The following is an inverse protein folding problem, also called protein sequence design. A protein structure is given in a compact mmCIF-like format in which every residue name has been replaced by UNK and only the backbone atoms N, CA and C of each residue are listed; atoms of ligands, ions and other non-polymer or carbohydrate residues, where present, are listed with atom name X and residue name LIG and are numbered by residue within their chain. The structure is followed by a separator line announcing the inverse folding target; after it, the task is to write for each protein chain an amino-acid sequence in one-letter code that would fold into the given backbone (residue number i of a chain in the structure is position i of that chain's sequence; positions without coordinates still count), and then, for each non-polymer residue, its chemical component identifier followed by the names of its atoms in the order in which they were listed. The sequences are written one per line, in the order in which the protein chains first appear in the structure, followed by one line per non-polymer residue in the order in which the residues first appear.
data_IF_913503388268
#
_entry.id   IF_913503388268
#
_cell.length_a   1.000
_cell.length_b   1.000
_cell.length_c   1.000
_cell.angle_alpha   90.00
_cell.angle_beta   90.00
_cell.angle_gamma   90.00
#
_symmetry.space_group_name_H-M   'P 1'
#
loop_
_entity.id
_entity.type
_entity.pdbx_description
1 polymer ?
#
# COMPACT_ATOMS: atom_id res chain seq x y z
N UNK A 1 20.56 -12.43 -19.86
CA UNK A 1 19.15 -11.03 -19.90
C UNK A 1 18.13 -12.09 -19.33
N UNK A 2 16.92 -11.50 -18.29
CA UNK A 2 15.89 -12.04 -17.86
C UNK A 2 14.98 -10.83 -17.79
N UNK A 3 13.55 -11.28 -18.19
CA UNK A 3 12.20 -10.45 -17.80
C UNK A 3 11.51 -10.81 -16.35
N UNK A 4 11.77 -9.14 -15.91
CA UNK A 4 11.22 -9.97 -14.10
C UNK A 4 10.25 -8.23 -14.07
N UNK A 5 9.55 -8.89 -13.11
CA UNK A 5 7.98 -7.44 -12.59
C UNK A 5 8.23 -7.20 -11.36
N UNK A 6 7.68 -6.06 -11.14
CA UNK A 6 7.45 -5.51 -9.94
C UNK A 6 6.32 -4.61 -10.04
N UNK A 7 5.27 -4.50 -8.71
CA UNK A 7 4.40 -3.55 -8.48
C UNK A 7 4.40 -3.04 -7.31
N UNK A 8 3.25 -2.00 -7.39
CA UNK A 8 2.90 -1.36 -6.53
C UNK A 8 1.43 -1.13 -6.25
N UNK A 9 0.72 -0.98 -5.21
CA UNK A 9 -0.57 -0.49 -5.46
C UNK A 9 -0.33 0.83 -4.50
N UNK A 10 -1.83 1.52 -5.28
CA UNK A 10 -2.22 3.09 -4.46
C UNK A 10 -2.32 3.43 -3.31
N UNK A 11 -2.02 4.39 -2.46
CA UNK A 11 -2.61 4.68 -1.52
C UNK A 11 -3.87 4.47 -1.00
N UNK A 12 -4.93 4.09 -2.28
CA UNK A 12 -6.27 4.13 -1.85
C UNK A 12 -6.60 2.53 -2.43
N UNK A 13 -5.72 1.84 -2.25
CA UNK A 13 -6.21 0.26 -3.07
C UNK A 13 -6.55 -0.13 -1.83
N UNK A 14 -7.95 -0.78 -1.33
CA UNK A 14 -8.74 -1.59 -0.43
C UNK A 14 -7.33 -2.32 0.62
N UNK A 15 -6.80 -3.40 0.28
CA UNK A 15 -5.81 -3.51 0.91
C UNK A 15 -5.03 -2.83 1.98
N UNK A 16 -4.67 -1.29 1.29
CA UNK A 16 -3.60 -0.86 1.93
C UNK A 16 -4.81 0.24 2.74
N UNK A 17 -5.66 0.38 2.04
CA UNK A 17 -6.68 0.97 2.70
C UNK A 17 -6.74 0.53 4.47
N UNK A 18 -7.00 -0.71 4.23
CA UNK A 18 -7.14 -1.92 5.59
C UNK A 18 -5.68 -1.69 6.94
N UNK A 19 -4.75 -1.56 5.85
CA UNK A 19 -3.30 -1.54 6.42
C UNK A 19 -2.90 0.21 7.16
N UNK A 20 -3.47 0.91 6.45
CA UNK A 20 -3.45 2.19 7.02
C UNK A 20 -4.43 2.53 7.95
N UNK A 21 -5.47 2.18 8.36
CA UNK A 21 -6.62 1.98 9.23
C UNK A 21 -5.92 1.54 10.66
N UNK A 22 -5.56 0.16 10.29
CA UNK A 22 -4.23 -0.96 11.51
C UNK A 22 -3.70 0.38 11.87
N UNK A 23 -2.42 0.89 11.06
CA UNK A 23 -1.53 1.45 11.94
C UNK A 23 -1.60 2.83 12.19
N UNK A 24 -2.49 3.23 12.06
CA UNK A 24 -3.26 4.89 12.12
C UNK A 24 -3.94 4.53 13.53
N UNK A 25 -4.41 3.05 13.95
CA UNK A 25 -4.88 2.99 15.20
C UNK A 25 -3.85 2.83 16.65
N UNK A 26 -2.50 2.10 16.10
CA UNK A 26 -1.73 1.68 16.92
C UNK A 26 -0.82 3.23 16.97
N UNK A 27 -0.63 4.12 16.09
CA UNK A 27 -0.39 5.39 15.91
C UNK A 27 -0.80 6.12 17.06
N UNK A 28 -2.18 6.14 17.00
CA UNK A 28 -3.00 7.00 18.18
C UNK A 28 -2.59 6.35 19.61
N UNK A 29 -2.40 4.82 19.83
CA UNK A 29 -2.19 4.71 20.84
C UNK A 29 -1.24 4.73 21.74
N UNK A 30 -0.15 4.40 20.61
CA UNK A 30 1.52 4.89 20.53
C UNK A 30 1.89 5.93 21.16
N UNK A 31 1.43 7.21 20.62
CA UNK A 31 1.63 8.25 21.14
C UNK A 31 1.28 8.62 22.52
N UNK A 32 0.47 8.12 23.21
CA UNK A 32 0.24 8.26 24.31
C UNK A 32 0.59 7.29 25.09
N UNK A 33 0.56 5.72 24.76
CA UNK A 33 1.77 4.73 25.54
C UNK A 33 2.38 4.40 24.98
N UNK A 34 3.52 4.14 25.04
CA UNK A 34 5.11 3.68 24.26
C UNK A 34 4.85 2.27 24.36
N UNK A 35 4.07 1.34 25.97
CA UNK A 35 3.83 0.08 25.91
C UNK A 35 2.66 -0.41 25.31
N UNK A 36 2.48 0.01 24.51
CA UNK A 36 0.69 -0.42 23.56
C UNK A 36 1.23 -1.84 22.51
N UNK A 37 0.69 -2.78 23.04
CA UNK A 37 0.63 -3.98 22.47
C UNK A 37 -0.61 -4.10 21.66
N UNK A 38 -0.48 -4.31 20.01
CA UNK A 38 -1.63 -4.59 19.25
C UNK A 38 -1.59 -5.84 18.24
N UNK A 39 -2.27 -6.32 17.87
CA UNK A 39 -2.89 -7.27 16.47
C UNK A 39 -4.23 -6.66 16.45
N UNK A 40 -3.95 -5.43 15.31
CA UNK A 40 -5.01 -5.13 14.54
C UNK A 40 -5.68 -5.52 13.23
N UNK A 41 -6.65 -6.34 12.80
CA UNK A 41 -6.67 -6.61 11.17
C UNK A 41 -8.45 -5.58 11.29
N UNK A 42 -7.86 -5.50 9.63
CA UNK A 42 -8.81 -4.39 9.30
C UNK A 42 -9.95 -5.45 7.49
N UNK A 43 -10.75 -5.84 7.31
CA UNK A 43 -11.64 -5.71 6.58
C UNK A 43 -12.41 -4.88 6.19
N UNK A 44 -12.25 -4.83 4.75
CA UNK A 44 -13.68 -3.61 4.30
C UNK A 44 -13.60 -4.14 3.06
N UNK A 45 -14.96 -3.91 2.92
CA UNK A 45 -15.87 -4.23 1.74
C UNK A 45 -17.16 -3.69 1.69
N UNK A 46 -17.85 -3.57 0.23
CA UNK A 46 -19.60 -2.94 0.24
C UNK A 46 -20.18 -2.62 1.09
N UNK A 47 -19.75 -1.09 1.72
CA UNK A 47 -19.89 -0.21 2.42
C UNK A 47 -20.00 -0.91 4.10
N UNK A 48 -18.97 -1.53 4.35
CA UNK A 48 -18.53 -2.31 5.69
C UNK A 48 -17.03 -2.15 5.98
N UNK A 49 -16.89 -1.45 7.54
CA UNK A 49 -15.60 -1.99 7.50
C UNK A 49 -15.35 -2.58 9.27
N UNK A 50 -14.81 -3.74 8.90
CA UNK A 50 -15.01 -4.59 10.50
C UNK A 50 -13.25 -4.33 10.88
N UNK A 51 -13.18 -3.58 12.30
CA UNK A 51 -12.12 -3.63 12.70
C UNK A 51 -11.73 -4.78 13.84
N UNK A 52 -11.06 -5.58 14.04
CA UNK A 52 -11.23 -6.63 14.98
C UNK A 52 -9.67 -6.61 15.12
N UNK A 53 -9.55 -7.97 16.58
CA UNK A 53 -7.97 -8.47 16.91
C UNK A 53 -8.48 -7.86 18.36
N UNK A 54 -6.81 -7.39 19.10
CA UNK A 54 -6.14 -7.56 20.01
C UNK A 54 -5.79 -6.14 20.33
N UNK A 55 -6.10 -5.52 21.68
CA UNK A 55 -5.29 -4.38 21.77
C UNK A 55 -5.30 -3.86 23.54
N UNK A 56 -4.20 -3.89 23.83
CA UNK A 56 -3.16 -3.67 25.55
C UNK A 56 -3.11 -2.19 25.54
N UNK A 57 -3.51 -1.50 26.12
CA UNK A 57 -3.00 0.20 25.93
C UNK A 57 -3.87 0.68 26.97
N UNK A 58 -2.88 2.02 27.50
CA UNK A 58 -3.75 2.68 28.77
C UNK A 58 -4.00 3.87 27.66
N UNK A 59 -3.76 4.26 26.99
CA UNK A 59 -4.16 5.04 25.36
C UNK A 59 -5.66 5.37 25.78
N UNK A 60 -6.35 6.35 25.47
CA UNK A 60 -7.45 6.69 25.31
C UNK A 60 -7.66 6.85 23.39
N UNK A 61 -8.84 5.82 22.68
CA UNK A 61 -8.59 6.02 20.95
C UNK A 61 -10.04 6.13 21.16
N UNK A 62 -10.50 6.14 19.52
CA UNK A 62 -11.48 5.85 19.26
C UNK A 62 -11.56 5.24 17.47
N UNK A 63 -11.82 4.24 17.22
CA UNK A 63 -11.72 3.39 16.14
C UNK A 63 -12.56 4.36 15.02
N UNK A 64 -14.33 4.67 15.23
CA UNK A 64 -14.75 5.49 14.29
C UNK A 64 -14.25 6.93 14.03
N UNK A 65 -13.45 7.59 14.52
CA UNK A 65 -13.12 8.80 14.82
C UNK A 65 -11.41 8.71 13.63
N UNK A 66 -11.14 7.66 13.96
CA UNK A 66 -9.68 7.14 13.39
C UNK A 66 -9.88 6.56 11.29
N UNK A 67 -11.11 5.77 11.59
CA UNK A 67 -11.19 5.28 10.28
C UNK A 67 -11.96 6.41 9.27
N UNK A 68 -12.95 7.08 10.16
CA UNK A 68 -13.30 8.31 9.02
C UNK A 68 -12.01 9.17 8.76
N UNK A 69 -11.25 9.34 9.39
CA UNK A 69 -10.45 10.00 9.34
C UNK A 69 -9.17 9.69 8.14
N UNK A 70 -8.86 8.10 8.19
CA UNK A 70 -7.84 7.54 6.89
C UNK A 70 -8.67 7.80 5.75
N UNK A 71 -10.30 7.17 5.90
CA UNK A 71 -11.04 7.58 4.89
C UNK A 71 -11.11 8.56 4.18
N UNK A 72 -11.29 9.76 4.39
CA UNK A 72 -11.18 10.91 4.01
C UNK A 72 -9.67 11.44 3.59
N UNK A 73 -8.33 11.19 4.39
CA UNK A 73 -7.19 11.14 3.74
C UNK A 73 -6.48 10.64 2.64
N UNK A 74 -7.53 9.67 2.42
CA UNK A 74 -7.26 8.60 1.03
C UNK A 74 -7.95 9.56 -0.06
N UNK A 75 -9.31 9.59 0.59
CA UNK A 75 -10.37 10.30 -0.47
C UNK A 75 -11.44 9.16 -0.67
N UNK A 76 -11.77 8.33 0.22
CA UNK A 76 -12.92 7.56 0.07
C UNK A 76 -13.97 8.58 1.10
N UNK A 77 -15.25 8.09 0.36
CA UNK A 77 -16.87 8.67 1.41
C UNK A 77 -16.08 8.17 2.26
N UNK A 78 -16.80 8.87 3.80
CA UNK A 78 -16.97 8.40 5.19
C UNK A 78 -18.21 7.69 5.49
N UNK A 79 -19.13 7.25 4.56
CA UNK A 79 -20.45 6.58 4.67
C UNK A 79 -20.35 5.39 4.89
N UNK A 80 -19.20 4.33 5.20
CA UNK A 80 -19.05 2.76 5.87
C UNK A 80 -19.80 2.83 7.05
N UNK A 81 -19.99 1.55 6.98
CA UNK A 81 -20.77 1.39 8.81
C UNK A 81 -19.22 0.61 8.90
N UNK A 82 -18.73 1.49 10.04
CA UNK A 82 -17.79 0.90 11.10
C UNK A 82 -18.23 -0.29 12.03
N UNK A 83 -17.47 -1.41 12.21
CA UNK A 83 -18.12 -2.69 12.97
C UNK A 83 -16.70 -2.59 13.87
N UNK A 84 -16.82 -2.23 15.04
CA UNK A 84 -15.27 -2.45 16.29
C UNK A 84 -15.67 -3.87 16.65
N UNK A 85 -14.94 -4.61 16.74
CA UNK A 85 -14.46 -6.19 17.59
C UNK A 85 -13.50 -6.02 18.41
N UNK A 86 -12.59 -5.29 18.66
CA UNK A 86 -11.40 -5.12 19.50
C UNK A 86 -11.52 -5.13 20.64
N UNK A 87 -11.02 -6.18 20.97
CA UNK A 87 -10.85 -7.12 22.33
C UNK A 87 -9.37 -6.55 22.81
N UNK A 88 -9.44 -7.22 24.44
CA UNK A 88 -8.04 -7.02 24.96
C UNK A 88 -7.16 -8.79 24.29
N UNK A 89 -6.13 -8.54 24.41
CA UNK A 89 -4.74 -10.02 24.50
C UNK A 89 -5.46 -10.99 25.13
N UNK A 90 -5.08 -11.96 24.94
CA UNK A 90 -4.80 -13.15 26.01
C UNK A 90 -4.00 -12.92 27.13
N UNK A 91 -4.78 -13.39 28.29
CA UNK A 91 -3.50 -13.52 29.65
C UNK A 91 -2.41 -14.66 28.71
N UNK A 92 -2.66 -15.84 28.25
CA UNK A 92 -1.61 -16.83 28.02
C UNK A 92 -0.59 -16.33 26.68
N UNK A 93 -0.95 -15.32 26.51
CA UNK A 93 -0.04 -14.82 24.94
C UNK A 93 0.83 -13.59 25.88
N UNK A 94 0.04 -12.79 27.04
CA UNK A 94 0.93 -11.86 28.13
C UNK A 94 1.63 -12.53 28.40
N UNK A 95 1.72 -13.47 28.68
CA UNK A 95 3.02 -13.98 29.81
C UNK A 95 4.09 -14.19 28.94
N UNK A 96 4.50 -14.50 28.05
CA UNK A 96 5.66 -14.04 27.23
C UNK A 96 6.23 -12.81 26.94
N UNK A 97 5.12 -12.22 26.48
CA UNK A 97 5.55 -10.81 25.99
C UNK A 97 5.82 -9.87 27.32
N UNK A 98 5.27 -9.99 28.50
CA UNK A 98 5.62 -9.47 29.38
C UNK A 98 6.94 -9.13 30.09
N UNK A 99 7.38 -10.69 29.77
CA UNK A 99 8.78 -10.75 30.03
C UNK A 99 9.81 -10.28 29.10
N UNK A 100 9.44 -9.54 27.82
CA UNK A 100 10.40 -8.87 26.98
C UNK A 100 10.70 -9.84 25.84
N UNK A 101 9.70 -10.58 25.73
CA UNK A 101 9.23 -12.26 24.92
C UNK A 101 9.24 -11.64 23.87
N UNK A 102 8.44 -12.66 22.16
CA UNK A 102 7.35 -12.32 21.33
C UNK A 102 6.61 -12.63 21.42
N UNK A 103 5.25 -12.15 20.84
CA UNK A 103 4.18 -12.95 20.92
C UNK A 103 3.97 -13.84 20.24
N UNK A 104 4.52 -14.31 19.34
CA UNK A 104 4.63 -15.62 18.32
C UNK A 104 5.79 -16.09 17.88
N UNK A 105 5.94 -16.82 17.41
CA UNK A 105 7.29 -17.63 16.19
C UNK A 105 6.93 -16.15 15.61
N UNK A 106 8.22 -15.79 14.44
CA UNK A 106 8.23 -15.17 13.40
C UNK A 106 9.62 -15.32 12.72
N UNK A 107 10.14 -15.67 11.25
CA UNK A 107 10.52 -15.35 10.42
C UNK A 107 10.62 -14.26 9.38
N UNK A 108 11.93 -13.29 9.66
CA UNK A 108 12.64 -12.10 9.33
C UNK A 108 13.22 -12.21 8.24
N UNK A 109 12.96 -11.52 7.26
CA UNK A 109 13.96 -10.77 5.90
C UNK A 109 14.12 -9.37 5.58
N UNK A 110 15.67 -9.19 5.50
CA UNK A 110 15.92 -8.44 5.21
C UNK A 110 16.33 -8.57 3.53
N UNK A 111 16.89 -7.31 3.02
CA UNK A 111 17.35 -7.35 1.42
C UNK A 111 17.75 -5.84 1.38
N UNK A 112 18.71 -5.80 0.68
CA UNK A 112 19.94 -4.34 0.06
C UNK A 112 20.30 -4.61 -0.98
N UNK A 113 20.29 -3.38 -1.58
CA UNK A 113 21.17 -3.59 -3.05
C UNK A 113 22.09 -1.89 -3.11
N UNK A 114 23.01 -2.38 -4.66
CA UNK A 114 23.64 -0.81 -4.30
C UNK A 114 22.69 -0.08 -5.83
N UNK A 115 21.74 -0.19 -6.00
CA UNK A 115 21.10 0.19 -7.66
C UNK A 115 20.69 1.83 -6.96
N UNK A 116 20.29 1.86 -5.78
CA UNK A 116 19.42 3.30 -5.71
C UNK A 116 20.33 3.44 -3.95
N UNK A 117 20.43 4.93 -3.84
CA UNK A 117 20.73 5.69 -3.06
C UNK A 117 19.84 4.95 -1.38
N UNK A 118 18.43 4.76 -1.77
CA UNK A 118 17.36 4.16 -1.10
C UNK A 118 18.28 2.41 -0.42
N UNK A 119 18.59 1.89 -1.64
CA UNK A 119 19.56 0.56 -1.27
C UNK A 119 18.59 -0.21 -1.72
N UNK A 120 17.52 0.14 -2.11
CA UNK A 120 16.69 -0.49 -2.73
C UNK A 120 16.40 -0.79 -4.61
N UNK A 121 16.63 -2.01 -4.94
CA UNK A 121 16.16 -2.26 -6.47
C UNK A 121 15.34 -0.61 -7.36
N UNK A 122 16.06 -0.62 -8.71
CA UNK A 122 15.85 0.53 -9.33
C UNK A 122 14.28 0.41 -9.28
N UNK A 123 13.97 -0.61 -9.79
CA UNK A 123 12.27 -0.75 -10.55
C UNK A 123 11.44 -0.18 -8.94
N UNK A 124 11.67 -0.73 -7.78
CA UNK A 124 10.89 -0.68 -6.38
C UNK A 124 10.67 0.96 -6.57
N UNK A 125 12.48 1.66 -6.24
CA UNK A 125 12.30 2.60 -6.07
C UNK A 125 11.59 3.70 -7.32
N UNK A 126 11.53 3.67 -8.75
CA UNK A 126 10.82 4.50 -9.68
C UNK A 126 8.80 4.09 -9.31
N UNK A 127 8.51 2.84 -9.01
CA UNK A 127 7.35 2.90 -8.74
C UNK A 127 6.90 3.63 -7.40
N UNK A 128 7.33 3.25 -6.71
CA UNK A 128 7.62 3.92 -5.53
C UNK A 128 7.19 5.92 -5.45
N UNK A 129 7.96 6.31 -6.47
CA UNK A 129 8.32 8.01 -6.63
C UNK A 129 7.00 7.82 -7.52
N UNK A 130 6.48 7.09 -8.50
CA UNK A 130 5.23 7.42 -8.75
C UNK A 130 4.03 7.14 -8.03
N UNK A 131 4.11 6.22 -7.42
CA UNK A 131 2.72 5.95 -6.46
C UNK A 131 2.79 7.25 -5.59
N UNK A 132 3.63 7.86 -5.38
CA UNK A 132 3.49 8.97 -4.40
C UNK A 132 3.21 10.66 -5.10
N UNK A 133 4.14 10.65 -6.54
CA UNK A 133 3.07 11.60 -7.13
C UNK A 133 2.20 11.75 -7.80
N UNK A 134 1.48 9.97 -8.24
CA UNK A 134 0.35 9.84 -8.21
C UNK A 134 -0.97 9.94 -7.16
N UNK A 135 -0.81 10.23 -5.86
CA UNK A 135 -1.26 10.43 -4.57
C UNK A 135 -1.15 11.97 -4.93
N UNK A 136 -0.22 12.67 -5.00
CA UNK A 136 -0.51 14.21 -5.11
C UNK A 136 -1.11 14.65 -6.44
N UNK A 137 -1.03 14.29 -7.53
CA UNK A 137 -1.89 14.31 -8.44
C UNK A 137 -3.37 14.47 -8.38
N UNK A 138 -3.80 13.27 -7.82
CA UNK A 138 -5.19 13.06 -7.04
C UNK A 138 -5.34 14.06 -5.76
N UNK A 139 -4.36 14.47 -5.53
CA UNK A 139 -5.42 15.89 -4.33
C UNK A 139 -5.39 17.20 -4.95
N UNK A 140 -4.21 17.17 -6.51
CA UNK A 140 -4.62 18.59 -6.82
C UNK A 140 -5.67 18.73 -8.08
N UNK A 141 -6.16 17.27 -8.64
CA UNK A 141 -6.86 16.92 -9.58
C UNK A 141 -7.90 16.42 -8.83
N UNK A 142 -9.04 16.34 -7.90
CA UNK A 142 -9.68 15.22 -7.34
C UNK A 142 -11.34 14.32 -8.18
N UNK A 143 -11.35 16.02 -9.22
CA UNK A 143 -12.39 15.46 -9.89
C UNK A 143 -11.76 14.44 -10.61
N UNK A 144 -10.50 14.39 -11.31
CA UNK A 144 -10.19 13.55 -12.69
C UNK A 144 -9.49 12.00 -12.01
N UNK A 145 -8.18 12.40 -10.92
CA UNK A 145 -8.01 11.34 -10.41
C UNK A 145 -8.43 10.47 -9.52
N UNK A 146 -9.23 9.20 -8.89
CA UNK A 146 -9.92 9.01 -7.94
C UNK A 146 -8.56 8.01 -7.42
N UNK A 147 -8.77 7.52 -5.78
CA UNK A 147 -7.88 6.79 -5.49
C UNK A 147 -7.20 5.57 -5.19
N UNK A 148 -8.33 4.74 -6.02
CA UNK A 148 -7.73 3.30 -6.22
C UNK A 148 -7.03 3.40 -7.70
N UNK A 149 -5.52 2.07 -7.26
CA UNK A 149 -5.41 1.88 -8.53
C UNK A 149 -3.88 0.98 -8.22
N UNK A 150 -2.89 0.91 -9.08
CA UNK A 150 -1.90 -0.03 -9.26
C UNK A 150 -0.97 0.31 -10.22
N UNK A 151 0.90 0.15 -10.29
CA UNK A 151 1.67 0.21 -11.15
C UNK A 151 2.18 -1.07 -11.51
N UNK A 152 2.56 -1.55 -12.30
CA UNK A 152 3.66 -2.35 -12.98
C UNK A 152 4.36 -2.24 -13.52
N UNK A 153 6.11 -2.48 -13.10
CA UNK A 153 7.35 -2.73 -14.23
C UNK A 153 7.46 -3.81 -14.59
N UNK A 154 7.41 -4.27 -15.79
CA UNK A 154 8.25 -5.76 -16.27
C UNK A 154 9.52 -4.68 -17.03
N UNK A 155 10.51 -5.46 -16.74
CA UNK A 155 11.75 -4.86 -16.64
C UNK A 155 12.78 -5.94 -17.11
N UNK A 156 13.56 -5.32 -18.14
CA UNK A 156 14.80 -6.22 -18.88
C UNK A 156 15.99 -6.12 -17.94
N UNK A 157 16.41 -7.47 -17.27
CA UNK A 157 17.42 -7.14 -16.06
C UNK A 157 19.12 -8.30 -16.90
N UNK A 158 19.61 -7.51 -16.44
CA UNK A 158 21.22 -8.42 -16.92
C UNK A 158 21.37 -9.68 -15.44
N UNK A 159 22.34 -10.30 -16.04
CA UNK A 159 22.28 -11.79 -14.90
C UNK A 159 23.02 -11.42 -13.28
N UNK A 160 23.15 -9.92 -13.20
CA UNK A 160 23.86 -9.60 -11.80
C UNK A 160 22.73 -8.98 -11.29
N UNK A 161 20.85 -9.10 -12.17
CA UNK A 161 19.67 -8.26 -11.47
C UNK A 161 19.88 -7.04 -11.77
N UNK A 162 20.78 -5.76 -12.15
CA UNK A 162 20.71 -4.45 -12.85
C UNK A 162 19.51 -4.47 -13.80
N UNK A 163 18.73 -3.45 -13.50
CA UNK A 163 17.66 -3.29 -14.54
C UNK A 163 18.32 -2.37 -15.67
N UNK A 164 18.00 -3.11 -16.86
CA UNK A 164 18.58 -2.38 -18.34
C UNK A 164 17.75 -1.38 -18.67
N UNK A 165 16.58 -1.64 -19.10
CA UNK A 165 14.94 -0.80 -19.41
C UNK A 165 13.98 -1.58 -18.86
N UNK A 166 12.80 -0.84 -19.35
CA UNK A 166 11.61 -0.74 -19.12
C UNK A 166 11.10 -1.51 -20.47
N UNK A 167 10.58 -2.87 -20.33
CA UNK A 167 9.71 -3.64 -21.27
C UNK A 167 8.26 -2.74 -21.51
N UNK A 168 7.75 -2.96 -20.22
CA UNK A 168 6.76 -2.60 -20.26
C UNK A 168 6.17 -1.75 -18.79
N UNK A 169 5.67 -0.63 -18.66
CA UNK A 169 5.04 0.33 -17.80
C UNK A 169 3.79 0.27 -17.61
N UNK A 170 3.00 -0.28 -16.61
CA UNK A 170 1.47 -0.95 -17.02
C UNK A 170 1.02 0.04 -15.63
N UNK A 171 -0.11 0.85 -15.69
CA UNK A 171 -0.93 1.96 -15.12
C UNK A 171 -2.35 1.30 -14.83
N UNK A 172 -3.25 0.98 -13.79
CA UNK A 172 -4.42 1.00 -14.02
C UNK A 172 -4.78 1.74 -12.61
N UNK A 173 -5.67 3.15 -13.10
CA UNK A 173 -6.03 3.81 -11.90
C UNK A 173 -7.37 4.43 -12.35
N UNK A 174 -7.87 4.37 -10.81
CA UNK A 174 -9.62 4.91 -11.09
C UNK A 174 -9.18 6.25 -11.64
N UNK A 175 -10.75 6.39 -12.24
CA UNK A 175 -10.41 7.74 -12.73
C UNK A 175 -11.95 8.28 -13.45
N UNK A 176 -12.52 9.13 -13.66
CA UNK A 176 -13.72 9.41 -14.46
C UNK A 176 -13.66 9.36 -15.21
N UNK A 177 -14.65 8.60 -16.15
CA UNK A 177 -14.81 8.54 -17.26
C UNK A 177 -14.81 9.36 -18.59
N UNK A 178 -15.28 10.69 -18.24
CA UNK A 178 -15.28 11.80 -19.52
C UNK A 178 -13.75 12.37 -19.75
N UNK A 179 -12.78 11.87 -18.45
CA UNK A 179 -11.92 12.43 -18.09
C UNK A 179 -10.40 11.88 -18.61
N UNK A 180 -10.64 10.51 -19.60
CA UNK A 180 -9.45 9.87 -19.81
C UNK A 180 -8.95 10.18 -20.77
N UNK A 181 -9.24 11.00 -22.37
CA UNK A 181 -8.62 12.00 -23.08
C UNK A 181 -7.62 12.78 -22.26
N UNK A 182 -8.03 13.57 -21.43
CA UNK A 182 -7.13 14.59 -20.79
C UNK A 182 -5.88 13.65 -20.09
N UNK A 183 -6.53 12.44 -18.92
CA UNK A 183 -5.52 12.27 -18.00
C UNK A 183 -4.63 11.07 -18.44
N UNK A 184 -5.00 10.10 -19.53
CA UNK A 184 -3.77 9.57 -19.42
C UNK A 184 -2.13 9.95 -20.47
N UNK A 185 -2.54 11.16 -21.55
CA UNK A 185 -1.35 11.94 -21.66
C UNK A 185 -0.49 12.27 -20.14
N UNK A 186 -0.99 12.91 -19.73
CA UNK A 186 -0.70 13.34 -18.15
C UNK A 186 -0.19 11.94 -17.28
N UNK A 187 -0.75 10.64 -16.86
CA UNK A 187 0.16 10.04 -16.48
C UNK A 187 1.12 9.49 -17.29
N UNK A 188 1.12 9.22 -18.90
CA UNK A 188 2.12 9.04 -19.48
C UNK A 188 3.09 9.94 -19.51
N UNK A 189 3.37 11.35 -19.49
CA UNK A 189 4.34 11.95 -19.20
C UNK A 189 4.86 12.43 -17.71
N UNK A 190 3.97 11.61 -16.50
CA UNK A 190 4.50 11.27 -15.36
C UNK A 190 5.76 10.17 -15.48
N UNK A 191 5.36 8.60 -15.83
CA UNK A 191 5.83 7.85 -16.02
C UNK A 191 7.46 8.91 -16.80
N UNK A 192 7.09 8.91 -17.97
CA UNK A 192 8.73 9.82 -18.35
C UNK A 192 8.88 10.49 -17.95
N UNK A 193 9.17 11.35 -17.05
CA UNK A 193 9.73 12.14 -16.27
C UNK A 193 10.58 11.39 -15.36
N UNK A 194 9.82 10.86 -14.16
CA UNK A 194 10.56 9.52 -13.39
C UNK A 194 11.09 8.60 -14.44
N UNK A 195 11.47 8.01 -14.99
CA UNK A 195 12.33 7.32 -15.74
C UNK A 195 13.14 7.74 -16.41
N UNK A 196 13.23 9.01 -17.10
CA UNK A 196 14.18 10.08 -17.19
C UNK A 196 15.16 10.71 -16.46
N UNK A 197 14.61 10.74 -14.84
CA UNK A 197 15.50 11.36 -14.28
C UNK A 197 15.90 10.04 -13.50
N UNK A 198 15.90 9.04 -13.96
CA UNK A 198 16.98 7.56 -13.66
C UNK A 198 17.50 7.27 -14.99
N UNK A 199 17.53 7.96 -16.04
CA UNK A 199 18.19 7.45 -17.64
C UNK A 199 17.71 5.89 -17.92
N UNK A 200 16.40 5.94 -17.29
CA UNK A 200 16.06 4.07 -17.63
C UNK A 200 15.19 4.56 -18.95
N UNK A 201 15.68 3.73 -20.29
CA UNK A 201 14.10 3.84 -21.00
C UNK A 201 13.18 2.95 -21.07
N UNK A 202 11.82 3.90 -21.52
CA UNK A 202 10.37 2.41 -21.05
C UNK A 202 10.30 2.09 -22.64
N UNK A 203 9.71 1.17 -23.46
CA UNK A 203 9.24 0.95 -24.76
C UNK A 203 7.95 1.33 -24.85
N UNK A 204 7.19 0.41 -23.81
CA UNK A 204 5.51 0.72 -23.66
C UNK A 204 5.27 0.97 -22.33
N UNK A 205 4.09 1.74 -22.68
CA UNK A 205 3.50 2.21 -21.77
C UNK A 205 1.90 1.99 -21.67
N UNK A 206 1.26 1.16 -20.65
CA UNK A 206 -0.12 0.52 -21.33
C UNK A 206 -1.06 1.21 -20.08
N UNK A 207 -2.24 1.50 -20.05
CA UNK A 207 -2.30 2.87 -19.32
C UNK A 207 -4.24 2.22 -19.39
N UNK A 208 -4.84 1.74 -18.34
CA UNK A 208 -6.03 1.39 -18.03
C UNK A 208 -6.37 0.14 -19.85
N UNK A 209 -5.98 -0.80 -19.31
CA UNK A 209 -5.55 -1.48 -20.63
C UNK A 209 -7.25 -2.23 -21.15
N UNK A 210 -8.27 -2.74 -19.86
CA UNK A 210 -9.11 -3.16 -19.68
C UNK A 210 -10.15 -2.47 -20.05
N UNK A 211 -9.91 -0.96 -20.52
CA UNK A 211 -10.76 0.08 -20.90
C UNK A 211 -11.52 0.78 -19.76
N UNK A 212 -12.33 0.64 -18.77
CA UNK A 212 -13.01 0.91 -17.62
C UNK A 212 -12.11 1.28 -16.59
N UNK A 213 -12.21 1.72 -15.25
CA UNK A 213 -11.73 1.76 -14.02
C UNK A 213 -12.87 2.83 -13.53
N UNK A 214 -13.40 2.73 -13.25
CA UNK A 214 -14.47 3.74 -12.58
C UNK A 214 -15.26 3.17 -11.15
N UNK A 215 -15.52 2.21 -11.22
CA UNK A 215 -15.81 1.73 -9.45
C UNK A 215 -14.24 0.86 -9.15
N UNK A 216 -13.99 1.82 -8.14
CA UNK A 216 -12.69 1.16 -7.44
C UNK A 216 -13.22 1.11 -5.74
N UNK A 217 -11.76 0.98 -4.97
CA UNK A 217 -11.60 0.91 -3.60
C UNK A 217 -12.34 -0.14 -3.04
N UNK A 218 -13.12 0.10 -2.07
CA UNK A 218 -14.39 -0.65 -1.33
C UNK A 218 -15.39 -1.18 -1.80
N UNK A 219 -15.92 -0.60 -2.91
CA UNK A 219 -17.02 -0.60 -3.90
C UNK A 219 -17.02 -1.69 -5.13
N UNK A 220 -15.72 -1.46 -5.15
CA UNK A 220 -15.15 -2.59 -6.55
C UNK A 220 -14.88 -3.42 -5.87
N UNK A 221 -13.99 -4.12 -4.53
CA UNK A 221 -13.06 -4.76 -4.37
C UNK A 221 -12.78 -4.98 -2.77
N UNK A 222 -12.81 -5.92 -1.99
CA UNK A 222 -12.63 -6.47 -0.71
C UNK A 222 -11.39 -5.89 -0.54
N UNK A 223 -11.06 -5.03 0.82
CA UNK A 223 -9.65 -5.07 1.24
C UNK A 223 -9.37 -6.05 2.51
N UNK A 224 -8.04 -6.40 3.04
CA UNK A 224 -7.93 -7.02 4.12
C UNK A 224 -6.28 -6.70 4.36
N UNK A 225 -6.13 -6.49 6.12
CA UNK A 225 -4.88 -5.96 6.35
C UNK A 225 -4.02 -6.96 5.54
N UNK A 226 -1.98 -7.40 5.75
CA UNK A 226 -1.29 -7.85 5.77
C UNK A 226 -1.70 -8.74 4.07
N UNK A 227 -2.34 -8.35 3.10
CA UNK A 227 -2.32 -8.92 1.74
C UNK A 227 -1.37 -7.93 0.46
N UNK A 228 -0.59 -7.18 1.16
CA UNK A 228 0.41 -6.48 0.51
C UNK A 228 2.09 -6.45 1.30
N UNK A 229 1.87 -7.75 1.45
CA UNK A 229 3.06 -7.44 2.58
C UNK A 229 4.43 -7.77 1.30
N UNK A 230 4.48 -8.66 0.15
CA UNK A 230 5.25 -8.60 -1.25
C UNK A 230 5.76 -7.31 -1.76
N UNK A 231 4.60 -6.64 -1.47
CA UNK A 231 5.09 -5.71 -2.59
C UNK A 231 5.38 -4.32 -1.02
N UNK A 232 4.70 -4.33 -0.40
CA UNK A 232 5.13 -3.77 1.09
C UNK A 232 6.63 -3.70 1.38
N UNK A 233 7.38 -4.95 0.79
CA UNK A 233 8.76 -5.16 1.45
C UNK A 233 9.47 -4.81 0.08
N UNK A 234 10.32 -6.37 -0.19
CA UNK A 234 11.46 -6.61 -1.17
C UNK A 234 11.20 -6.94 -2.44
N UNK A 235 9.33 -7.04 -2.71
CA UNK A 235 8.88 -7.68 -4.06
C UNK A 235 9.48 -9.16 -3.97
N UNK A 236 9.49 -9.89 -5.29
CA UNK A 236 10.35 -10.97 -5.05
C UNK A 236 12.02 -11.45 -5.26
N UNK A 237 12.60 -9.87 -4.91
CA UNK A 237 14.07 -9.76 -4.60
C UNK A 237 14.60 -10.86 -3.41
N UNK A 238 13.32 -10.65 -1.96
CA UNK A 238 13.75 -11.67 -0.86
C UNK A 238 12.43 -12.64 -0.93
N UNK A 239 12.37 -13.29 0.20
CA UNK A 239 11.34 -14.02 0.88
C UNK A 239 10.47 -13.23 1.60
N UNK A 240 9.31 -13.23 1.99
CA UNK A 240 9.04 -13.05 3.12
C UNK A 240 8.54 -13.87 4.32
N UNK A 241 8.08 -13.31 5.37
CA UNK A 241 8.06 -14.16 6.72
C UNK A 241 6.84 -14.24 6.96
N UNK A 242 6.11 -13.56 6.36
CA UNK A 242 4.56 -13.39 6.99
C UNK A 242 4.13 -12.54 7.94
N UNK A 243 3.06 -12.34 8.21
CA UNK A 243 2.84 -11.02 9.15
C UNK A 243 2.32 -10.16 8.19
N UNK A 244 2.03 -8.73 8.64
CA UNK A 244 2.03 -7.46 8.32
C UNK A 244 2.81 -6.46 8.80
N UNK A 245 3.24 -4.96 7.75
CA UNK A 245 3.66 -4.05 8.72
C UNK A 245 3.68 -3.09 9.68
N UNK A 246 2.35 -3.26 9.80
CA UNK A 246 1.49 -2.17 10.71
C UNK A 246 0.87 -2.54 12.40
N UNK A 247 1.62 -3.44 12.74
CA UNK A 247 1.71 -4.07 14.17
C UNK A 247 1.15 -5.01 14.30
#
# INVERSE_FOLDING_TARGET
MKLYSNEIVFRGHPDKVCDQISGAILKECVKQDPHTRAGIEVCGGKGKIFVTGEITTKAKYNINKIVKRVLRDVGYSSNYKIIDNMGKQSPDIALGVDKGGAGDQGMMFGYACSDTIQKLPLAQVILQEFAKSYDKLRQECPNIFYHDGKAQITGLYDDTFNLLKIKTFLVSYQNCETAREMSDPIIKTLIKIICNSYKIEVENILINPTGKFLIGGFDGDAGLTGRKIVVDAYQSFANVGGGNFNG
#
